data_IF_168575644687
#
_entry.id   IF_168575644687
#
_cell.length_a   1.000
_cell.length_b   1.000
_cell.length_c   1.000
_cell.angle_alpha   90.00
_cell.angle_beta   90.00
_cell.angle_gamma   90.00
#
_symmetry.space_group_name_H-M   'P 1'
#
loop_
_entity.id
_entity.type
_entity.pdbx_description
1 polymer ?
#
# COMPACT_ATOMS: atom_id res chain seq x y z
N UNK A 1 -39.53 -102.17 -96.16
CA UNK A 1 -40.66 -102.19 -96.70
C UNK A 1 -42.01 -102.44 -95.71
N UNK A 2 -42.13 -101.47 -95.05
CA UNK A 2 -43.51 -101.45 -94.05
C UNK A 2 -44.57 -101.67 -94.94
N UNK A 3 -45.33 -102.59 -94.92
CA UNK A 3 -46.75 -102.96 -95.39
C UNK A 3 -47.64 -102.10 -94.56
N UNK A 4 -48.02 -100.98 -96.17
CA UNK A 4 -48.60 -99.36 -95.84
C UNK A 4 -50.02 -100.05 -95.64
N UNK A 5 -50.43 -99.92 -94.02
CA UNK A 5 -51.94 -100.65 -93.44
C UNK A 5 -52.93 -99.38 -93.55
N UNK A 6 -52.55 -98.03 -93.51
CA UNK A 6 -53.47 -96.50 -93.51
C UNK A 6 -53.68 -96.44 -95.29
N UNK A 7 -55.34 -96.25 -95.82
CA UNK A 7 -55.41 -95.92 -96.79
C UNK A 7 -54.87 -94.42 -97.41
N UNK A 8 -54.61 -94.08 -96.14
CA UNK A 8 -53.26 -92.41 -96.78
C UNK A 8 -52.16 -91.66 -95.77
N UNK A 9 -50.92 -91.81 -96.71
CA UNK A 9 -49.79 -91.19 -95.52
C UNK A 9 -50.06 -89.68 -95.93
N UNK A 10 -49.55 -88.87 -95.10
CA UNK A 10 -49.31 -87.18 -94.85
C UNK A 10 -48.05 -87.18 -94.69
N UNK A 11 -47.08 -87.14 -95.72
CA UNK A 11 -45.53 -86.42 -95.49
C UNK A 11 -45.65 -85.74 -94.96
N UNK A 12 -44.76 -85.66 -93.36
CA UNK A 12 -44.56 -84.66 -92.46
C UNK A 12 -44.12 -82.94 -93.34
N UNK A 13 -43.53 -83.22 -94.66
CA UNK A 13 -43.48 -81.79 -95.51
C UNK A 13 -44.52 -81.38 -95.97
N UNK A 14 -45.36 -82.26 -96.29
CA UNK A 14 -46.79 -81.38 -96.65
C UNK A 14 -47.60 -81.25 -96.03
N UNK A 15 -47.94 -81.85 -94.40
CA UNK A 15 -48.37 -81.71 -93.29
C UNK A 15 -48.95 -80.06 -92.84
N UNK A 16 -48.09 -79.34 -93.07
CA UNK A 16 -48.62 -77.56 -92.90
C UNK A 16 -49.19 -77.31 -93.87
N UNK A 17 -49.05 -77.57 -95.34
CA UNK A 17 -49.90 -77.29 -96.36
C UNK A 17 -51.08 -78.02 -96.60
N UNK A 18 -51.56 -79.37 -96.09
CA UNK A 18 -52.52 -80.11 -95.91
C UNK A 18 -53.94 -79.39 -94.86
N UNK A 19 -52.98 -79.18 -93.87
CA UNK A 19 -53.60 -78.48 -92.48
C UNK A 19 -53.89 -77.19 -92.61
N UNK A 20 -53.31 -76.30 -93.49
CA UNK A 20 -53.73 -74.96 -93.42
C UNK A 20 -54.51 -74.48 -94.98
N UNK A 21 -54.40 -75.07 -96.23
CA UNK A 21 -55.17 -75.16 -97.14
C UNK A 21 -56.54 -76.13 -97.27
N UNK A 22 -57.73 -75.41 -96.93
CA UNK A 22 -59.22 -76.59 -96.80
C UNK A 22 -59.16 -77.45 -98.02
N UNK A 23 -58.80 -76.91 -99.40
CA UNK A 23 -58.93 -77.31 -100.57
C UNK A 23 -57.68 -78.44 -100.47
N UNK A 24 -57.03 -78.99 -99.95
CA UNK A 24 -55.70 -80.12 -100.17
C UNK A 24 -56.51 -81.29 -98.79
N UNK A 25 -57.52 -80.84 -98.10
CA UNK A 25 -57.71 -81.92 -97.25
C UNK A 25 -58.63 -82.40 -97.75
N UNK A 26 -60.20 -81.53 -98.33
CA UNK A 26 -61.10 -82.24 -99.67
C UNK A 26 -60.43 -83.44 -100.53
N UNK A 27 -59.58 -83.42 -101.32
CA UNK A 27 -59.08 -85.02 -101.78
C UNK A 27 -58.90 -86.02 -101.05
N UNK A 28 -58.37 -85.59 -99.89
CA UNK A 28 -57.78 -86.71 -99.15
C UNK A 28 -58.56 -87.79 -98.36
N UNK A 29 -59.44 -86.59 -98.20
CA UNK A 29 -61.08 -87.25 -97.57
C UNK A 29 -61.78 -87.91 -98.87
N UNK A 30 -62.02 -87.40 -99.82
CA UNK A 30 -62.76 -87.82 -101.38
C UNK A 30 -61.74 -89.12 -101.47
N UNK A 31 -60.49 -89.43 -101.02
CA UNK A 31 -60.11 -90.61 -101.78
C UNK A 31 -60.29 -91.70 -100.64
N UNK A 32 -60.60 -91.04 -99.25
CA UNK A 32 -61.02 -92.24 -98.56
C UNK A 32 -62.44 -92.57 -98.61
N UNK A 33 -63.06 -91.86 -98.89
CA UNK A 33 -64.60 -92.27 -99.48
C UNK A 33 -64.60 -92.60 -100.36
N UNK A 34 -64.30 -92.73 -101.45
CA UNK A 34 -63.91 -93.38 -102.82
C UNK A 34 -64.00 -95.12 -102.73
N UNK A 35 -62.69 -95.51 -101.84
CA UNK A 35 -62.13 -96.40 -101.63
C UNK A 35 -63.24 -97.06 -100.37
N UNK A 36 -63.74 -96.45 -99.34
CA UNK A 36 -64.66 -96.82 -98.66
C UNK A 36 -66.35 -96.94 -99.08
N UNK A 37 -66.29 -96.36 -100.26
CA UNK A 37 -67.56 -96.78 -101.32
C UNK A 37 -67.47 -97.43 -102.14
N UNK A 38 -66.37 -97.98 -102.74
CA UNK A 38 -65.60 -98.66 -103.94
C UNK A 38 -66.54 -100.66 -103.41
N UNK A 39 -66.56 -100.72 -101.73
CA UNK A 39 -66.80 -101.63 -100.99
C UNK A 39 -68.01 -102.30 -101.83
N UNK A 40 -68.76 -103.00 -102.76
CA UNK A 40 -70.20 -103.39 -102.87
C UNK A 40 -70.02 -105.09 -101.86
N UNK A 41 -70.65 -105.05 -100.95
CA UNK A 41 -70.64 -105.82 -99.71
C UNK A 41 -71.60 -106.71 -99.85
N UNK A 42 -71.44 -108.00 -99.30
CA UNK A 42 -72.86 -108.92 -99.34
C UNK A 42 -72.22 -109.26 -97.87
N UNK A 43 -74.13 -108.76 -97.05
CA UNK A 43 -74.31 -108.63 -95.80
C UNK A 43 -74.50 -109.95 -95.44
N UNK A 44 -74.93 -110.81 -96.11
CA UNK A 44 -75.57 -112.25 -95.88
C UNK A 44 -74.52 -113.25 -95.89
N UNK A 45 -73.35 -112.91 -96.46
CA UNK A 45 -72.30 -113.56 -95.86
C UNK A 45 -71.35 -113.53 -94.32
N UNK A 46 -70.74 -114.43 -93.89
CA UNK A 46 -69.81 -114.16 -92.46
C UNK A 46 -68.53 -113.63 -93.51
N UNK A 47 -67.79 -113.33 -94.36
CA UNK A 47 -67.24 -112.87 -95.36
C UNK A 47 -67.03 -111.43 -95.38
N UNK A 48 -68.41 -110.78 -96.26
CA UNK A 48 -68.78 -109.57 -96.37
C UNK A 48 -69.05 -108.98 -95.15
N UNK A 49 -69.44 -109.10 -93.89
CA UNK A 49 -69.55 -108.81 -92.89
C UNK A 49 -68.27 -108.36 -92.16
N UNK A 50 -67.22 -109.51 -92.46
CA UNK A 50 -66.05 -108.84 -92.15
C UNK A 50 -65.16 -107.59 -93.01
N UNK A 51 -65.34 -108.47 -93.73
CA UNK A 51 -64.54 -106.98 -94.99
C UNK A 51 -65.42 -105.59 -94.63
N UNK A 52 -66.66 -105.33 -94.20
CA UNK A 52 -67.11 -104.26 -93.68
C UNK A 52 -66.58 -103.71 -92.64
N UNK A 53 -66.22 -104.86 -91.59
CA UNK A 53 -65.45 -103.77 -90.03
C UNK A 53 -64.47 -104.02 -90.81
N UNK A 54 -63.53 -105.07 -91.58
CA UNK A 54 -62.32 -104.43 -91.64
C UNK A 54 -62.07 -102.89 -92.54
N UNK A 55 -63.42 -102.65 -93.48
CA UNK A 55 -62.94 -100.82 -93.63
C UNK A 55 -63.11 -100.12 -93.22
N UNK A 56 -64.17 -100.29 -92.16
CA UNK A 56 -64.02 -99.53 -90.87
C UNK A 56 -63.49 -99.20 -90.15
N UNK A 57 -62.73 -100.54 -89.94
CA UNK A 57 -61.39 -99.74 -88.64
C UNK A 57 -60.42 -99.50 -89.58
N UNK A 58 -60.38 -99.32 -90.83
CA UNK A 58 -59.13 -98.54 -91.86
C UNK A 58 -59.46 -96.97 -91.71
N UNK A 59 -60.92 -96.84 -91.95
CA UNK A 59 -60.96 -95.63 -92.08
C UNK A 59 -61.15 -94.71 -90.74
N UNK A 60 -61.44 -95.60 -89.41
CA UNK A 60 -60.75 -95.05 -88.28
C UNK A 60 -59.57 -94.65 -87.87
N UNK A 61 -58.89 -95.67 -88.44
CA UNK A 61 -57.33 -95.78 -88.57
C UNK A 61 -56.87 -94.29 -89.49
N UNK A 62 -57.53 -94.16 -90.18
CA UNK A 62 -56.91 -93.21 -91.36
C UNK A 62 -57.68 -91.58 -90.39
N UNK A 63 -58.39 -91.66 -89.64
CA UNK A 63 -59.12 -90.55 -89.20
C UNK A 63 -58.00 -90.16 -88.36
N UNK A 64 -57.62 -91.38 -87.16
CA UNK A 64 -56.69 -91.35 -86.08
C UNK A 64 -55.16 -90.46 -86.62
N UNK A 65 -54.69 -91.22 -87.14
CA UNK A 65 -53.24 -90.84 -87.91
C UNK A 65 -53.54 -89.33 -88.61
N UNK A 66 -54.13 -88.68 -89.26
CA UNK A 66 -54.49 -87.29 -89.46
C UNK A 66 -54.82 -86.32 -88.58
N UNK A 67 -55.51 -86.89 -87.30
CA UNK A 67 -55.99 -86.03 -86.32
C UNK A 67 -54.48 -85.74 -85.21
N UNK A 68 -54.14 -87.25 -85.16
CA UNK A 68 -52.30 -86.91 -84.78
C UNK A 68 -51.44 -86.34 -85.53
N UNK A 69 -51.48 -86.63 -86.70
CA UNK A 69 -50.36 -85.39 -87.62
C UNK A 69 -50.62 -83.90 -87.79
N UNK A 70 -51.91 -83.66 -87.29
CA UNK A 70 -52.23 -82.18 -86.76
C UNK A 70 -52.21 -81.70 -85.43
N UNK A 71 -52.07 -82.59 -84.48
CA UNK A 71 -51.73 -82.38 -83.07
C UNK A 71 -50.14 -81.92 -83.07
N UNK A 72 -49.24 -83.19 -83.76
CA UNK A 72 -48.06 -82.95 -83.44
C UNK A 72 -47.60 -82.03 -84.98
N UNK A 73 -47.89 -81.34 -85.51
CA UNK A 73 -47.85 -79.97 -85.92
C UNK A 73 -48.28 -79.04 -85.59
N UNK A 74 -48.88 -78.47 -84.46
CA UNK A 74 -49.41 -77.81 -83.48
C UNK A 74 -48.01 -77.55 -82.34
N UNK A 75 -48.16 -79.11 -82.16
CA UNK A 75 -47.38 -78.97 -81.15
C UNK A 75 -45.18 -78.54 -81.64
N UNK A 76 -45.38 -78.89 -82.39
CA UNK A 76 -44.19 -77.76 -83.30
C UNK A 76 -44.07 -76.73 -83.58
N UNK A 77 -45.12 -76.29 -84.26
CA UNK A 77 -45.24 -74.98 -83.49
C UNK A 77 -45.26 -74.14 -82.32
N UNK A 78 -45.75 -74.33 -81.68
CA UNK A 78 -45.98 -73.70 -80.15
C UNK A 78 -44.47 -73.94 -79.31
N UNK A 79 -44.03 -74.91 -79.90
CA UNK A 79 -42.87 -74.63 -79.35
C UNK A 79 -41.34 -74.21 -80.33
N UNK A 80 -41.50 -73.50 -81.43
CA UNK A 80 -41.38 -72.45 -82.09
C UNK A 80 -41.06 -71.17 -81.25
N UNK A 81 -41.82 -70.35 -80.97
CA UNK A 81 -42.08 -69.38 -80.19
C UNK A 81 -40.64 -69.20 -79.17
N UNK A 82 -41.07 -70.26 -77.93
CA UNK A 82 -39.97 -70.53 -77.24
C UNK A 82 -38.59 -70.79 -77.30
N UNK A 83 -37.95 -71.27 -78.70
CA UNK A 83 -37.02 -71.69 -78.83
C UNK A 83 -36.51 -69.99 -79.69
N UNK A 84 -37.54 -68.94 -80.39
CA UNK A 84 -37.09 -67.82 -80.39
C UNK A 84 -37.11 -67.05 -79.37
N UNK A 85 -37.72 -67.07 -78.63
CA UNK A 85 -37.65 -66.26 -76.68
C UNK A 85 -35.98 -66.27 -76.50
N UNK A 86 -36.16 -67.60 -76.56
CA UNK A 86 -34.04 -68.18 -75.97
C UNK A 86 -33.38 -67.74 -76.38
N UNK A 87 -33.66 -67.80 -77.67
CA UNK A 87 -32.52 -67.06 -78.86
C UNK A 87 -32.57 -65.35 -79.09
N UNK A 88 -33.32 -64.72 -78.64
CA UNK A 88 -33.56 -63.42 -78.42
C UNK A 88 -32.87 -63.00 -77.14
N UNK A 89 -33.13 -63.78 -75.99
CA UNK A 89 -32.42 -63.68 -74.55
C UNK A 89 -30.90 -63.99 -74.85
N UNK A 90 -30.06 -64.61 -75.37
CA UNK A 90 -28.57 -65.20 -75.82
C UNK A 90 -28.42 -64.46 -76.33
N UNK A 91 -28.42 -63.38 -77.13
CA UNK A 91 -28.76 -62.06 -78.13
C UNK A 91 -28.36 -61.15 -77.31
N UNK A 92 -29.44 -61.01 -76.56
CA UNK A 92 -29.43 -59.46 -75.39
C UNK A 92 -28.52 -60.44 -74.68
N UNK A 93 -28.43 -61.01 -73.75
CA UNK A 93 -27.01 -60.65 -72.57
C UNK A 93 -25.85 -61.15 -73.42
N UNK A 94 -25.64 -61.42 -74.41
CA UNK A 94 -24.38 -61.68 -75.05
C UNK A 94 -23.74 -60.08 -75.72
N UNK A 95 -24.78 -59.56 -76.61
CA UNK A 95 -24.48 -58.32 -76.58
C UNK A 95 -24.44 -57.03 -75.60
N UNK A 96 -24.71 -57.23 -74.50
CA UNK A 96 -24.48 -56.29 -73.15
C UNK A 96 -23.46 -56.46 -72.58
N UNK A 97 -23.08 -57.80 -72.46
CA UNK A 97 -21.75 -58.68 -72.14
C UNK A 97 -20.70 -57.91 -72.64
N UNK A 98 -20.89 -57.97 -74.61
CA UNK A 98 -19.91 -56.96 -75.76
C UNK A 98 -19.48 -55.81 -75.24
N UNK A 99 -20.72 -55.14 -75.33
CA UNK A 99 -21.01 -53.34 -75.00
C UNK A 99 -20.04 -53.03 -73.99
N UNK A 100 -20.09 -53.73 -72.32
CA UNK A 100 -19.57 -54.05 -71.22
C UNK A 100 -18.01 -53.83 -71.34
N UNK A 101 -17.92 -54.96 -72.14
CA UNK A 101 -16.00 -55.47 -72.57
C UNK A 101 -15.62 -54.77 -73.29
N UNK A 102 -16.03 -54.01 -74.07
CA UNK A 102 -15.81 -52.61 -74.85
C UNK A 102 -15.95 -51.44 -74.54
N UNK A 103 -16.89 -51.02 -73.56
CA UNK A 103 -15.99 -49.99 -72.91
C UNK A 103 -15.54 -49.73 -71.69
N UNK A 104 -15.17 -51.06 -71.34
CA UNK A 104 -14.39 -51.25 -70.01
C UNK A 104 -13.19 -50.35 -70.01
N UNK A 105 -12.44 -50.58 -71.26
CA UNK A 105 -10.92 -49.48 -71.41
C UNK A 105 -11.32 -48.09 -70.88
N UNK A 106 -12.61 -48.16 -71.58
CA UNK A 106 -12.46 -46.05 -71.37
C UNK A 106 -13.11 -45.84 -70.10
N UNK A 107 -13.93 -47.01 -69.38
CA UNK A 107 -14.33 -46.67 -67.79
C UNK A 107 -13.17 -46.34 -67.29
N UNK A 108 -12.22 -47.34 -67.10
CA UNK A 108 -10.88 -47.64 -66.48
C UNK A 108 -10.06 -46.71 -66.97
N UNK A 109 -9.73 -46.52 -68.08
CA UNK A 109 -9.55 -44.54 -68.42
C UNK A 109 -9.99 -43.64 -67.92
N UNK A 110 -11.03 -42.84 -67.29
CA UNK A 110 -11.79 -41.75 -67.01
C UNK A 110 -11.25 -42.35 -65.21
N UNK A 111 -11.19 -43.60 -64.52
CA UNK A 111 -11.29 -43.92 -63.17
C UNK A 111 -10.04 -43.26 -63.08
N UNK A 112 -8.76 -44.01 -64.22
CA UNK A 112 -7.22 -43.17 -63.83
C UNK A 112 -7.15 -41.94 -63.75
N UNK A 113 -7.95 -41.38 -64.60
CA UNK A 113 -7.83 -40.00 -64.71
C UNK A 113 -8.02 -38.73 -63.64
N UNK A 114 -9.65 -39.41 -63.21
CA UNK A 114 -10.08 -38.91 -61.90
C UNK A 114 -8.78 -39.22 -60.96
N UNK A 115 -8.59 -40.18 -60.69
CA UNK A 115 -7.28 -40.74 -59.58
C UNK A 115 -5.75 -39.43 -59.90
N UNK A 116 -5.72 -39.17 -61.24
CA UNK A 116 -4.41 -38.68 -61.16
C UNK A 116 -4.56 -36.99 -61.10
N UNK A 117 -5.92 -36.52 -61.59
CA UNK A 117 -6.81 -35.40 -61.05
C UNK A 117 -6.68 -35.19 -59.22
N UNK A 118 -6.80 -36.20 -58.64
CA UNK A 118 -6.99 -35.98 -57.25
C UNK A 118 -5.24 -36.17 -56.94
N UNK A 119 -4.68 -36.69 -57.29
CA UNK A 119 -2.89 -36.73 -57.00
C UNK A 119 -2.86 -35.60 -56.99
N UNK A 120 -2.52 -35.07 -58.42
CA UNK A 120 -2.01 -33.93 -58.73
C UNK A 120 -2.74 -32.53 -57.81
N UNK A 121 -4.17 -32.22 -57.64
CA UNK A 121 -4.77 -31.42 -56.60
C UNK A 121 -4.02 -31.91 -55.09
N UNK A 122 -3.55 -32.68 -54.61
CA UNK A 122 -3.16 -33.39 -53.32
C UNK A 122 -1.78 -32.39 -53.57
N UNK A 123 -0.85 -32.79 -54.74
CA UNK A 123 -0.09 -32.40 -54.18
C UNK A 123 0.73 -31.12 -54.94
N UNK A 124 -0.32 -30.26 -55.03
CA UNK A 124 -0.68 -29.04 -55.64
C UNK A 124 -0.39 -28.42 -54.26
N UNK A 125 -1.93 -28.87 -53.37
CA UNK A 125 -2.02 -28.47 -51.84
C UNK A 125 -0.72 -28.52 -51.28
N UNK A 126 0.30 -29.98 -51.63
CA UNK A 126 1.31 -30.12 -50.38
C UNK A 126 2.40 -29.36 -50.80
N UNK A 127 2.53 -28.71 -51.99
CA UNK A 127 3.47 -27.56 -52.75
C UNK A 127 3.63 -26.27 -51.83
N UNK A 128 2.11 -25.81 -52.17
CA UNK A 128 1.77 -24.59 -50.97
C UNK A 128 1.96 -24.79 -50.09
N UNK A 129 1.53 -25.84 -49.34
CA UNK A 129 1.77 -25.80 -47.51
C UNK A 129 3.39 -25.92 -47.71
N UNK A 130 4.03 -26.71 -48.13
CA UNK A 130 5.61 -26.56 -48.01
C UNK A 130 6.16 -25.09 -48.46
N UNK A 131 5.38 -24.58 -49.28
CA UNK A 131 6.21 -22.91 -49.37
C UNK A 131 5.48 -22.11 -47.97
N UNK A 132 4.38 -22.47 -47.94
CA UNK A 132 4.04 -21.52 -46.56
C UNK A 132 5.19 -21.42 -45.27
N UNK A 133 5.09 -23.36 -45.23
CA UNK A 133 6.53 -23.47 -44.41
C UNK A 133 7.65 -22.91 -44.52
N UNK A 134 8.21 -22.92 -45.18
CA UNK A 134 9.49 -22.38 -45.83
C UNK A 134 9.53 -20.82 -45.54
N UNK A 135 8.54 -20.07 -45.85
CA UNK A 135 7.85 -18.52 -45.95
C UNK A 135 8.18 -18.33 -44.19
N UNK A 136 6.79 -19.54 -43.19
CA UNK A 136 7.37 -19.22 -41.66
C UNK A 136 8.75 -19.24 -41.35
N UNK A 137 9.50 -20.44 -41.68
CA UNK A 137 11.28 -20.70 -40.88
C UNK A 137 11.96 -19.20 -41.16
N UNK A 138 11.27 -18.81 -42.27
CA UNK A 138 12.18 -17.68 -42.90
C UNK A 138 11.82 -16.21 -41.99
N UNK A 139 10.78 -16.74 -41.48
CA UNK A 139 9.86 -14.96 -40.76
C UNK A 139 10.70 -15.51 -38.88
N UNK A 140 10.52 -16.13 -39.03
CA UNK A 140 11.08 -16.77 -37.74
C UNK A 140 12.65 -16.49 -37.58
N UNK A 141 13.31 -17.08 -38.12
CA UNK A 141 14.75 -16.96 -38.69
C UNK A 141 15.15 -14.87 -38.53
N UNK A 142 14.60 -14.06 -39.30
CA UNK A 142 14.59 -13.09 -39.50
C UNK A 142 13.84 -12.62 -37.95
N UNK A 143 13.31 -12.43 -37.28
CA UNK A 143 12.79 -12.00 -35.94
C UNK A 143 13.75 -12.72 -34.94
N UNK A 144 14.15 -13.65 -35.40
CA UNK A 144 15.17 -14.38 -34.20
C UNK A 144 16.68 -13.43 -33.89
N UNK A 145 16.93 -13.14 -35.56
CA UNK A 145 17.95 -11.88 -35.68
C UNK A 145 18.18 -10.39 -35.11
N UNK A 146 16.71 -10.25 -35.71
CA UNK A 146 16.16 -8.78 -34.78
C UNK A 146 16.14 -8.86 -33.56
N UNK A 147 15.53 -9.71 -32.44
CA UNK A 147 14.96 -9.77 -31.72
C UNK A 147 16.84 -10.23 -30.48
N UNK A 148 18.06 -10.72 -31.53
CA UNK A 148 18.92 -10.64 -30.93
C UNK A 148 20.06 -9.76 -31.13
N UNK A 149 19.71 -8.56 -31.81
CA UNK A 149 20.43 -7.63 -32.00
C UNK A 149 19.85 -5.85 -31.18
N UNK A 150 18.75 -6.35 -30.68
CA UNK A 150 18.01 -5.81 -29.83
C UNK A 150 18.16 -6.13 -28.16
N UNK A 151 18.67 -6.93 -28.19
CA UNK A 151 19.11 -7.54 -26.83
C UNK A 151 20.56 -7.21 -26.73
N UNK A 152 21.03 -7.48 -27.55
CA UNK A 152 22.71 -7.13 -27.86
C UNK A 152 22.89 -5.36 -27.39
N UNK A 153 21.89 -4.73 -28.21
CA UNK A 153 21.57 -3.00 -28.04
C UNK A 153 21.40 -2.90 -26.74
N UNK A 154 20.51 -3.88 -26.11
CA UNK A 154 20.13 -3.09 -24.71
C UNK A 154 21.00 -3.49 -23.63
N UNK A 155 21.40 -4.69 -23.52
CA UNK A 155 23.06 -5.00 -23.06
C UNK A 155 23.72 -4.15 -22.94
N UNK A 156 24.69 -3.50 -24.20
CA UNK A 156 25.28 -2.31 -24.24
C UNK A 156 25.09 -1.15 -23.93
N UNK A 157 23.45 -0.64 -23.81
CA UNK A 157 23.07 0.62 -22.92
C UNK A 157 22.54 0.08 -21.64
N UNK A 158 22.54 -0.76 -20.73
CA UNK A 158 22.79 -0.82 -19.56
C UNK A 158 24.06 -1.27 -18.98
N UNK A 159 24.87 -1.36 -20.06
CA UNK A 159 26.41 -1.78 -19.53
C UNK A 159 26.82 -0.34 -19.67
N UNK A 160 26.63 1.14 -20.20
CA UNK A 160 26.77 2.53 -20.41
C UNK A 160 26.16 2.42 -19.27
N UNK A 161 25.13 2.30 -18.49
CA UNK A 161 23.79 2.71 -17.67
C UNK A 161 24.74 2.70 -15.98
N UNK A 162 25.37 1.44 -16.20
CA UNK A 162 25.76 0.49 -15.05
C UNK A 162 27.30 1.36 -14.78
N UNK A 163 28.20 1.99 -15.88
CA UNK A 163 29.36 2.78 -15.98
C UNK A 163 29.11 4.21 -15.93
N UNK A 164 27.85 4.81 -15.59
CA UNK A 164 27.63 6.18 -15.11
C UNK A 164 27.80 6.20 -14.28
N UNK A 165 26.86 5.35 -13.39
CA UNK A 165 26.00 4.89 -12.36
C UNK A 165 27.40 5.14 -11.27
N UNK A 166 28.29 4.06 -11.85
CA UNK A 166 29.86 4.11 -11.35
C UNK A 166 29.96 5.33 -11.15
N UNK A 167 30.50 5.96 -11.93
CA UNK A 167 31.28 7.26 -12.43
C UNK A 167 30.29 8.46 -11.33
N UNK A 168 29.09 8.28 -11.42
CA UNK A 168 28.10 9.18 -10.19
C UNK A 168 28.73 9.04 -8.89
N UNK A 169 28.50 7.53 -9.04
CA UNK A 169 29.07 6.79 -7.32
C UNK A 169 30.43 7.39 -6.88
N UNK A 170 31.46 7.71 -7.91
CA UNK A 170 32.43 7.45 -7.73
C UNK A 170 32.67 9.57 -7.35
N UNK A 171 32.01 9.94 -7.72
CA UNK A 171 32.19 11.57 -7.97
C UNK A 171 31.52 11.55 -6.35
N UNK A 172 30.07 11.14 -6.64
CA UNK A 172 29.91 11.47 -4.97
C UNK A 172 30.79 11.04 -3.90
N UNK A 173 31.60 9.71 -3.60
CA UNK A 173 32.28 9.83 -2.99
C UNK A 173 33.33 10.66 -2.65
N UNK A 174 34.04 11.35 -3.69
CA UNK A 174 34.78 12.00 -3.88
C UNK A 174 34.21 13.64 -3.12
N UNK A 175 33.32 14.10 -3.52
CA UNK A 175 32.56 15.35 -2.99
C UNK A 175 32.09 14.96 -1.37
N UNK A 176 32.19 13.84 -1.00
CA UNK A 176 32.09 13.48 0.12
C UNK A 176 33.39 13.40 0.94
N UNK A 177 34.37 12.88 0.37
CA UNK A 177 35.39 13.27 0.86
C UNK A 177 36.06 14.00 1.03
N UNK A 178 35.85 15.31 -0.09
CA UNK A 178 36.01 16.63 0.31
C UNK A 178 35.58 17.14 1.16
N UNK A 179 34.12 17.59 1.35
CA UNK A 179 33.60 17.79 2.82
C UNK A 179 33.41 17.44 3.71
N UNK A 180 34.53 16.25 4.12
CA UNK A 180 34.76 15.60 4.99
C UNK A 180 36.23 16.27 5.22
N UNK A 181 36.73 16.18 4.66
CA UNK A 181 38.07 17.23 4.53
C UNK A 181 37.88 18.83 4.99
N UNK A 182 37.02 19.36 4.41
CA UNK A 182 36.83 20.89 4.56
C UNK A 182 35.95 20.71 6.59
N UNK A 183 35.32 19.82 6.43
CA UNK A 183 34.64 19.64 7.56
C UNK A 183 35.48 19.71 9.03
N UNK A 184 36.62 18.68 8.59
CA UNK A 184 37.88 18.29 9.53
C UNK A 184 38.94 19.86 9.63
N UNK A 185 39.19 20.28 8.43
CA UNK A 185 39.96 21.34 8.64
C UNK A 185 38.89 22.77 9.34
N UNK A 186 37.60 22.36 9.05
CA UNK A 186 36.78 24.09 10.09
C UNK A 186 37.02 23.08 11.21
N UNK A 187 36.62 22.33 11.38
CA UNK A 187 36.73 22.07 13.15
C UNK A 187 38.19 22.16 13.60
N UNK A 188 39.19 21.84 13.18
CA UNK A 188 40.57 22.06 13.70
C UNK A 188 40.41 23.26 13.78
N UNK A 189 40.06 24.42 13.04
CA UNK A 189 40.19 25.79 12.94
C UNK A 189 39.14 26.43 13.92
N UNK A 190 38.21 25.73 14.39
CA UNK A 190 36.98 26.18 15.38
C UNK A 190 37.79 25.67 16.35
N UNK A 191 38.64 24.52 16.60
CA UNK A 191 39.11 23.96 18.12
C UNK A 191 40.47 25.07 18.37
N UNK A 192 41.20 25.50 17.17
CA UNK A 192 42.31 26.57 17.24
C UNK A 192 41.81 27.85 18.02
N UNK A 193 40.86 28.30 17.41
CA UNK A 193 39.99 29.47 17.61
C UNK A 193 40.00 29.18 18.99
N UNK A 194 38.98 28.42 19.45
CA UNK A 194 38.12 27.55 20.81
C UNK A 194 39.37 27.55 21.75
N UNK A 195 40.24 27.06 21.84
CA UNK A 195 41.95 26.82 22.24
C UNK A 195 42.45 29.31 22.58
N UNK A 196 42.85 29.70 21.53
CA UNK A 196 43.19 30.37 21.99
C UNK A 196 42.16 31.78 22.18
N UNK A 197 41.02 31.59 21.86
CA UNK A 197 39.74 32.13 22.65
C UNK A 197 39.84 31.97 24.11
N UNK A 198 40.50 30.78 25.04
CA UNK A 198 40.58 30.43 26.05
C UNK A 198 41.64 30.40 26.41
N UNK A 199 42.70 30.44 26.20
CA UNK A 199 44.05 31.41 26.57
C UNK A 199 44.11 32.67 26.46
N UNK A 200 43.20 33.53 25.78
CA UNK A 200 42.90 35.00 26.29
C UNK A 200 42.14 35.32 27.33
N UNK A 201 40.98 34.39 27.71
CA UNK A 201 39.92 34.33 28.97
C UNK A 201 41.36 33.72 29.89
N UNK A 202 41.85 32.92 29.87
CA UNK A 202 42.55 32.58 30.72
C UNK A 202 43.71 33.53 31.35
N UNK A 203 44.35 34.09 30.20
CA UNK A 203 45.42 35.31 30.56
C UNK A 203 44.40 36.10 31.12
N UNK A 204 43.26 36.83 30.89
CA UNK A 204 42.47 38.02 31.24
C UNK A 204 41.66 37.68 32.81
N UNK A 205 41.77 36.06 33.20
CA UNK A 205 41.81 35.66 34.20
C UNK A 205 42.46 36.10 35.24
N UNK A 206 44.12 35.60 34.62
CA UNK A 206 45.21 35.99 35.82
C UNK A 206 44.91 37.30 35.72
N UNK A 207 45.25 38.05 34.88
CA UNK A 207 45.41 39.76 34.88
C UNK A 207 44.25 40.37 35.67
N UNK A 208 43.17 39.96 35.98
CA UNK A 208 42.04 40.07 37.01
C UNK A 208 42.33 39.55 38.18
N UNK A 209 42.95 38.39 38.92
CA UNK A 209 43.49 37.47 39.61
C UNK A 209 44.11 38.29 40.27
N UNK A 210 45.43 38.77 39.09
CA UNK A 210 46.73 39.96 39.85
C UNK A 210 46.23 41.24 40.24
N UNK A 211 45.41 41.54 39.20
CA UNK A 211 44.62 42.83 39.55
C UNK A 211 44.04 42.92 40.85
N UNK A 212 43.31 41.67 40.88
CA UNK A 212 42.60 41.64 42.27
C UNK A 212 43.26 41.87 43.67
N UNK A 213 44.33 41.26 43.78
CA UNK A 213 45.45 40.80 44.39
C UNK A 213 46.16 42.11 44.61
N UNK A 214 46.60 42.52 43.58
CA UNK A 214 47.25 43.96 44.14
C UNK A 214 46.49 45.32 44.66
N UNK A 215 45.20 44.74 44.12
CA UNK A 215 43.91 46.05 44.55
C UNK A 215 44.32 45.36 46.13
N UNK A 216 43.77 44.55 46.55
CA UNK A 216 43.56 43.84 47.91
C UNK A 216 45.24 44.35 48.27
N UNK A 217 46.11 44.49 48.41
CA UNK A 217 47.58 44.74 49.00
C UNK A 217 47.55 46.24 49.20
N UNK A 218 46.91 47.03 47.96
CA UNK A 218 46.72 48.32 48.05
C UNK A 218 46.04 48.50 49.27
N UNK A 219 44.56 48.32 49.25
CA UNK A 219 43.55 48.21 50.12
C UNK A 219 44.19 47.78 51.38
N UNK A 220 44.94 46.51 51.61
CA UNK A 220 45.46 46.59 53.14
C UNK A 220 46.55 47.43 53.12
N UNK A 221 47.47 47.71 52.22
CA UNK A 221 48.01 48.95 52.68
C UNK A 221 47.87 50.53 53.09
N UNK A 222 46.75 50.51 52.01
CA UNK A 222 45.75 51.89 52.44
C UNK A 222 45.10 51.76 53.87
N UNK A 223 44.59 50.73 53.82
CA UNK A 223 43.87 50.62 55.92
C UNK A 223 44.97 50.13 56.82
N UNK A 224 46.54 49.56 56.70
CA UNK A 224 47.02 49.91 57.54
C UNK A 224 48.09 51.18 57.47
N UNK A 225 48.05 52.37 56.36
CA UNK A 225 48.40 53.49 56.45
C UNK A 225 47.37 54.59 57.07
N UNK A 226 46.13 54.28 56.95
CA UNK A 226 45.01 55.05 57.39
C UNK A 226 45.19 54.70 59.00
N UNK A 227 45.24 53.25 59.45
CA UNK A 227 45.10 52.68 61.11
C UNK A 227 46.69 53.17 61.34
N UNK A 228 47.71 53.60 60.55
CA UNK A 228 48.79 54.44 61.61
C UNK A 228 48.61 55.44 61.38
N UNK A 229 47.73 56.57 60.73
CA UNK A 229 47.20 58.17 60.42
C UNK A 229 46.12 57.96 61.64
N UNK A 230 45.41 57.33 61.98
CA UNK A 230 44.25 56.91 62.83
C UNK A 230 45.23 56.58 64.23
N UNK A 231 45.82 56.39 64.46
CA UNK A 231 46.64 55.48 65.62
C UNK A 231 47.70 57.06 65.98
N UNK A 232 48.18 57.80 65.09
CA UNK A 232 49.16 58.57 65.20
C UNK A 232 48.08 59.94 65.41
N UNK A 233 47.04 60.14 65.02
CA UNK A 233 45.77 61.44 65.05
C UNK A 233 45.03 60.58 66.60
N UNK A 234 44.74 59.22 66.98
CA UNK A 234 44.68 59.73 68.37
C UNK A 234 45.43 59.62 69.29
N UNK A 235 47.29 59.23 69.21
CA UNK A 235 47.92 59.32 69.79
C UNK A 235 48.43 61.34 70.13
N UNK A 236 47.81 61.52 69.25
CA UNK A 236 48.16 63.28 69.68
C UNK A 236 46.82 63.64 70.02
N UNK A 237 46.11 63.44 69.71
CA UNK A 237 44.45 63.70 70.16
C UNK A 237 44.36 63.54 71.58
N UNK A 238 44.99 61.89 71.94
CA UNK A 238 45.66 61.55 73.01
C UNK A 238 46.73 62.44 74.23
N UNK A 239 47.66 63.10 73.74
CA UNK A 239 48.50 64.02 74.12
C UNK A 239 48.30 64.92 74.27
N UNK A 240 46.87 66.05 73.42
CA UNK A 240 46.46 67.14 73.43
C UNK A 240 44.84 67.18 74.50
N UNK A 241 44.78 66.06 74.53
CA UNK A 241 43.73 65.71 75.95
C UNK A 241 44.24 65.11 77.15
N UNK A 242 45.29 65.00 77.14
CA UNK A 242 45.95 64.74 78.51
C UNK A 242 46.64 65.96 78.88
N UNK A 243 47.49 67.03 77.96
CA UNK A 243 47.75 68.14 78.16
C UNK A 243 46.22 69.30 78.68
N UNK A 244 45.38 68.89 77.57
CA UNK A 244 44.10 69.83 78.20
C UNK A 244 43.49 69.43 79.51
N UNK A 245 43.29 68.02 79.50
CA UNK A 245 43.12 67.30 81.00
C UNK A 245 44.10 67.85 82.48
N UNK A 246 45.09 68.05 82.20
CA UNK A 246 46.22 68.60 83.16
C UNK A 246 46.07 70.24 83.69
N UNK A 247 46.21 70.98 82.22
CA UNK A 247 45.55 72.27 82.41
C UNK A 247 43.83 72.45 83.03
N UNK A 248 43.15 71.37 82.93
CA UNK A 248 42.01 71.84 83.31
C UNK A 248 41.73 70.94 84.83
N UNK A 249 42.70 70.46 85.57
CA UNK A 249 42.70 69.43 86.39
C UNK A 249 43.72 70.53 87.75
N UNK A 250 44.46 71.63 86.73
CA UNK A 250 45.33 72.52 87.87
C UNK A 250 43.99 73.70 88.22
N UNK A 251 43.34 74.38 86.92
CA UNK A 251 42.16 74.96 86.85
C UNK A 251 41.02 74.64 87.90
N UNK A 252 40.93 73.41 87.93
CA UNK A 252 39.66 73.02 89.27
C UNK A 252 40.06 73.14 90.22
N UNK A 253 41.49 72.88 90.29
CA UNK A 253 42.35 72.87 92.07
C UNK A 253 42.11 74.31 92.45
N UNK A 254 42.26 75.39 91.70
CA UNK A 254 42.41 76.71 92.22
C UNK A 254 40.62 77.03 92.03
N UNK A 255 40.36 76.57 91.38
CA UNK A 255 38.28 77.38 91.26
C UNK A 255 37.61 76.53 92.96
N UNK A 256 38.34 75.10 93.11
CA UNK A 256 37.78 74.71 94.32
C UNK A 256 37.85 75.12 95.67
N UNK A 257 39.64 75.78 95.49
CA UNK A 257 40.24 75.89 96.60
C UNK A 257 39.67 77.64 97.00
N UNK A 258 39.35 78.33 95.83
CA UNK A 258 38.54 79.38 95.77
C UNK A 258 37.13 79.56 96.46
N UNK A 259 36.51 78.91 95.99
CA UNK A 259 34.87 78.37 96.11
C UNK A 259 34.79 78.28 97.68
N UNK A 260 35.77 77.52 98.26
CA UNK A 260 35.84 76.95 99.59
C UNK A 260 36.30 78.35 100.71
N UNK A 261 37.19 78.58 100.56
CA UNK A 261 37.17 80.39 101.32
C UNK A 261 35.84 81.30 101.03
N UNK A 262 35.61 81.21 99.95
CA UNK A 262 34.21 82.47 100.02
C UNK A 262 32.89 81.49 100.57
N UNK A 263 32.74 80.25 100.89
CA UNK A 263 31.41 79.65 101.59
C UNK A 263 31.52 79.76 103.12
N UNK A 264 33.44 79.98 103.79
CA UNK A 264 33.32 80.16 105.11
C UNK A 264 33.22 81.72 105.54
N UNK A 265 33.83 82.55 104.56
CA UNK A 265 33.53 83.96 104.61
C UNK A 265 32.07 84.02 105.07
N UNK A 266 30.96 84.02 104.22
CA UNK A 266 29.84 83.79 104.33
C UNK A 266 28.91 83.77 105.74
N UNK A 267 29.44 82.22 106.08
CA UNK A 267 29.33 82.06 107.74
C UNK A 267 29.02 82.40 108.51
N UNK A 268 30.37 83.19 108.52
CA UNK A 268 30.64 84.31 109.84
C UNK A 268 29.89 85.86 109.72
N UNK A 269 29.31 86.30 108.66
CA UNK A 269 28.72 87.39 108.12
C UNK A 269 27.32 87.19 108.54
N UNK A 270 27.00 85.70 108.17
CA UNK A 270 25.22 85.39 108.73
C UNK A 270 24.67 85.14 110.59
N UNK A 271 25.84 85.11 111.02
CA UNK A 271 25.68 84.76 112.63
C UNK A 271 26.38 85.85 113.38
N UNK A 272 26.55 87.27 112.75
CA UNK A 272 26.39 88.78 113.20
C UNK A 272 25.32 89.53 112.98
N UNK A 273 24.77 89.26 112.33
CA UNK A 273 22.82 89.54 111.79
C UNK A 273 22.03 89.26 112.92
N UNK A 274 22.30 88.07 113.57
CA UNK A 274 21.45 87.44 114.69
C UNK A 274 21.10 88.35 116.08
N UNK A 275 22.52 88.60 116.07
CA UNK A 275 22.46 90.02 117.45
C UNK A 275 22.22 90.86 117.26
N UNK A 276 21.88 91.95 116.41
CA UNK A 276 21.32 92.73 116.15
C UNK A 276 19.66 92.68 115.81
N UNK A 277 19.12 92.58 115.53
CA UNK A 277 17.50 92.10 115.81
C UNK A 277 16.91 92.24 117.18
N UNK A 278 18.23 91.63 118.29
CA UNK A 278 17.61 91.84 119.60
C UNK A 278 17.56 92.46 120.43
N UNK A 279 18.03 93.80 119.56
CA UNK A 279 18.43 95.42 120.31
C UNK A 279 17.66 96.19 120.04
N UNK A 280 16.42 95.46 118.84
CA UNK A 280 14.72 96.40 118.34
C UNK A 280 13.85 95.65 119.13
N UNK A 281 13.40 94.39 120.14
CA UNK A 281 12.53 94.24 120.31
C UNK A 281 12.08 94.21 121.94
N UNK A 282 13.01 94.84 122.65
CA UNK A 282 13.73 95.55 123.96
C UNK A 282 13.02 96.55 124.09
N UNK A 283 13.14 97.65 122.67
CA UNK A 283 13.03 99.12 122.70
C UNK A 283 11.32 99.50 122.77
N UNK A 284 10.55 98.41 122.30
CA UNK A 284 9.12 98.43 121.38
C UNK A 284 8.15 98.23 122.84
N UNK A 285 8.83 97.25 123.24
CA UNK A 285 7.62 96.86 124.98
C UNK A 285 8.01 97.50 125.90
N UNK A 286 9.46 97.97 126.24
CA UNK A 286 9.20 99.56 127.57
C UNK A 286 8.78 100.61 126.90
N UNK A 287 7.86 100.93 125.68
CA UNK A 287 7.18 102.10 124.61
C UNK A 287 5.70 101.45 124.95
N UNK A 288 5.23 100.84 125.57
CA UNK A 288 3.87 100.54 125.85
C UNK A 288 3.65 100.50 127.09
N UNK A 289 4.65 99.68 128.06
CA UNK A 289 4.16 100.19 129.71
C UNK A 289 4.50 101.41 130.46
N UNK A 290 5.13 102.36 129.64
CA UNK A 290 5.50 103.51 129.71
C UNK A 290 4.36 104.56 129.27
N UNK A 291 3.26 104.06 128.30
CA UNK A 291 1.56 104.41 128.18
C UNK A 291 0.71 104.65 129.17
N UNK A 292 0.60 102.97 129.16
CA UNK A 292 -0.45 102.37 130.53
C UNK A 292 -0.30 103.28 131.81
N UNK A 293 0.87 103.53 131.94
CA UNK A 293 1.31 104.06 133.37
C UNK A 293 0.64 105.36 133.35
N UNK A 294 0.38 106.37 131.90
CA UNK A 294 0.19 107.94 132.31
C UNK A 294 -1.69 107.93 131.92
N UNK A 295 -2.22 107.21 131.68
CA UNK A 295 -3.28 106.61 131.85
C UNK A 295 -3.99 106.39 132.66
N UNK A 296 -3.78 106.15 133.91
CA UNK A 296 -3.96 105.57 135.34
C UNK A 296 -4.23 107.17 136.25
N UNK A 297 -3.89 108.01 135.26
CA UNK A 297 -3.85 109.65 136.92
C UNK A 297 -2.46 109.87 137.31
N UNK A 298 -1.17 109.04 136.99
CA UNK A 298 0.12 109.60 137.43
C UNK A 298 1.04 110.54 136.52
N UNK A 299 1.58 111.75 137.16
CA UNK A 299 2.07 112.54 136.48
C UNK A 299 3.12 111.66 135.50
N UNK A 300 3.87 112.89 134.51
CA UNK A 300 4.98 112.14 133.58
C UNK A 300 5.90 111.92 134.24
N UNK A 301 7.05 112.62 135.31
CA UNK A 301 8.25 112.82 135.80
C UNK A 301 7.90 111.54 136.24
N UNK A 302 6.98 110.79 137.35
CA UNK A 302 7.40 109.81 138.03
C UNK A 302 6.82 108.31 137.29
N UNK A 303 6.05 108.54 136.42
CA UNK A 303 5.87 107.00 135.45
C UNK A 303 7.54 106.75 134.43
N UNK A 304 8.63 107.74 134.14
CA UNK A 304 9.81 107.67 133.82
C UNK A 304 10.39 106.96 134.85
N UNK A 305 10.35 107.61 136.17
CA UNK A 305 11.25 106.61 137.09
C UNK A 305 10.77 105.28 137.76
N UNK A 306 9.30 105.19 137.70
CA UNK A 306 8.80 103.36 137.39
C UNK A 306 9.39 103.03 136.99
N UNK A 307 9.05 102.91 135.27
CA UNK A 307 9.96 102.00 134.22
C UNK A 307 11.40 101.81 134.47
N UNK A 308 12.15 102.92 135.10
CA UNK A 308 13.78 102.81 135.29
C UNK A 308 14.14 101.90 135.81
N UNK A 309 13.22 102.25 137.46
CA UNK A 309 13.29 101.27 138.72
C UNK A 309 13.13 99.62 138.06
N UNK A 310 12.28 99.23 137.08
CA UNK A 310 11.33 98.10 136.70
C UNK A 310 12.62 97.44 135.97
N UNK A 311 13.05 98.02 135.16
CA UNK A 311 13.95 97.82 134.15
C UNK A 311 15.35 97.45 134.58
N UNK A 312 15.68 98.38 135.89
CA UNK A 312 16.77 98.25 136.30
C UNK A 312 17.32 97.17 137.04
N UNK A 313 15.72 96.09 137.46
CA UNK A 313 15.47 95.51 138.39
C UNK A 313 16.04 95.85 140.00
N UNK A 314 15.24 96.86 140.31
CA UNK A 314 15.57 97.49 141.78
C UNK A 314 14.62 97.55 142.64
N UNK A 315 13.67 96.63 142.22
CA UNK A 315 12.32 96.37 142.59
C UNK A 315 12.11 95.01 142.58
N UNK A 316 12.48 94.25 143.68
CA UNK A 316 12.51 92.91 143.80
C UNK A 316 10.77 92.30 144.29
N UNK A 317 10.39 91.24 143.30
CA UNK A 317 9.13 90.65 143.55
C UNK A 317 7.97 91.49 142.84
N UNK A 318 8.35 92.14 142.17
CA UNK A 318 7.06 92.62 140.95
C UNK A 318 6.69 91.55 140.04
N UNK A 319 5.46 91.25 140.85
CA UNK A 319 4.56 90.17 139.87
C UNK A 319 3.18 90.30 139.83
N UNK A 320 2.82 91.03 139.07
CA UNK A 320 1.20 92.04 139.29
C UNK A 320 0.25 91.13 139.04
N UNK A 321 -0.20 89.96 139.55
CA UNK A 321 -1.27 89.95 139.01
C UNK A 321 -1.77 88.53 140.14
N UNK A 322 -2.39 89.39 141.10
CA UNK A 322 -2.83 88.83 142.61
C UNK A 322 -1.75 87.99 143.10
#
# INVERSE_FOLDING_TARGET
>A
MSEVTDLVVIEKQNAMAVFTTKEQLDPIIEAIEKEARSLVPDVSTRKGRDAIASMAHKVARSKTYIDNAGKDLVAELKALPKKIDESRRIVRERLDALKDEVRRPLTEWEAEQERIKAEEAMNAMHAEALEMNIRFDQELAAKFEADHEMALLMNKDFDRDREEQRRLAEQAQRERDEQLKQEAAEQARRDAEAKHKAEIEAAARREAEEKARAELAERQRIETEQRAAREKQEAEARAEREKAAAVEAERRRQEEAEAARLAEEQRKAEEEARRAADKEHRRTVNRRVYADLIAQGIPEEFAQKAVLAIAGGKVQDAHIKY
#
